data_IF_394470096342
#
_entry.id   IF_394470096342
#
_cell.length_a   1.000
_cell.length_b   1.000
_cell.length_c   1.000
_cell.angle_alpha   90.00
_cell.angle_beta   90.00
_cell.angle_gamma   90.00
#
_symmetry.space_group_name_H-M   'P 1'
#
loop_
_entity.id
_entity.type
_entity.pdbx_description
1 polymer ?
#
# COMPACT_ATOMS: atom_id res chain seq x y z
N UNK A 1 10.77 10.12 -30.97
CA UNK A 1 10.33 8.88 -30.54
C UNK A 1 10.50 9.38 -29.01
N UNK A 2 9.32 9.04 -28.55
CA UNK A 2 8.96 9.50 -26.86
C UNK A 2 9.44 8.51 -26.71
N UNK A 3 10.99 9.08 -25.43
CA UNK A 3 11.32 7.61 -24.19
C UNK A 3 10.26 7.13 -23.62
N UNK A 4 10.54 5.90 -23.96
CA UNK A 4 10.02 4.75 -23.15
C UNK A 4 10.16 5.14 -21.29
N UNK A 5 8.86 4.82 -21.28
CA UNK A 5 9.00 5.09 -19.34
C UNK A 5 9.49 3.78 -19.11
N UNK A 6 10.91 3.66 -18.76
CA UNK A 6 10.96 2.41 -18.60
C UNK A 6 11.28 2.26 -17.00
N UNK A 7 11.35 0.98 -16.31
CA UNK A 7 11.50 0.46 -15.30
C UNK A 7 12.04 1.68 -14.06
N UNK A 8 13.03 2.04 -14.98
CA UNK A 8 14.08 2.90 -14.08
C UNK A 8 13.73 4.20 -13.56
N UNK A 9 12.64 4.66 -14.35
CA UNK A 9 11.68 5.98 -13.75
C UNK A 9 11.04 5.70 -12.37
N UNK A 10 10.56 4.55 -12.10
CA UNK A 10 9.72 4.34 -10.66
C UNK A 10 10.93 3.22 -9.64
N UNK A 11 11.69 2.76 -10.28
CA UNK A 11 12.85 2.09 -9.62
C UNK A 11 13.30 2.84 -8.11
N UNK A 12 13.43 2.41 -6.98
CA UNK A 12 14.11 2.41 -6.03
C UNK A 12 13.31 3.78 -5.15
N UNK A 13 11.68 3.88 -5.62
CA UNK A 13 10.63 4.79 -5.01
C UNK A 13 9.50 3.73 -4.23
N UNK A 14 8.91 4.35 -3.38
CA UNK A 14 7.73 3.74 -2.45
C UNK A 14 6.69 4.36 -2.98
N UNK A 15 5.49 3.97 -2.52
CA UNK A 15 4.29 4.84 -2.48
C UNK A 15 3.76 3.97 -0.66
N UNK A 16 3.02 4.83 -0.02
CA UNK A 16 2.07 4.69 0.73
C UNK A 16 0.82 4.73 0.48
N UNK A 17 0.09 4.39 0.18
CA UNK A 17 -1.60 4.22 -0.27
C UNK A 17 -2.28 3.93 1.00
N UNK A 18 -3.08 4.70 1.38
CA UNK A 18 -4.44 4.99 2.37
C UNK A 18 -5.48 6.01 2.62
N UNK A 19 -6.49 5.45 2.83
CA UNK A 19 -7.87 6.30 3.03
C UNK A 19 -7.35 7.34 4.86
N UNK A 20 -6.84 8.35 4.41
CA UNK A 20 -6.20 9.04 5.08
C UNK A 20 -7.26 8.71 6.69
N UNK A 21 -8.74 8.97 6.36
CA UNK A 21 -9.79 9.03 7.52
C UNK A 21 -9.99 7.75 8.07
N UNK A 22 -9.12 6.49 7.82
CA UNK A 22 -9.29 5.19 8.70
C UNK A 22 -7.85 5.29 9.45
N UNK A 23 -7.09 5.62 9.12
CA UNK A 23 -5.71 5.63 9.74
C UNK A 23 -5.98 5.97 11.45
N UNK A 24 -6.96 7.14 11.67
CA UNK A 24 -6.93 8.07 12.64
C UNK A 24 -8.12 7.52 13.58
N UNK A 25 -9.01 6.72 13.33
CA UNK A 25 -10.15 6.73 13.99
C UNK A 25 -10.65 5.35 14.37
N UNK A 26 -10.12 3.95 13.46
CA UNK A 26 -10.88 3.43 13.11
C UNK A 26 -10.96 1.99 13.90
N UNK A 27 -9.97 2.21 15.09
CA UNK A 27 -10.28 0.74 16.05
C UNK A 27 -11.57 1.02 16.33
N UNK A 28 -12.15 2.12 17.09
CA UNK A 28 -13.64 2.45 17.31
C UNK A 28 -14.74 2.06 16.86
N UNK A 29 -14.38 1.69 15.45
CA UNK A 29 -15.71 0.96 14.82
C UNK A 29 -14.97 -0.09 14.54
N UNK A 30 -16.42 -1.38 13.95
CA UNK A 30 -15.92 -2.63 13.48
C UNK A 30 -14.61 -3.02 12.32
N UNK A 31 -14.50 -1.86 11.61
CA UNK A 31 -13.37 -1.82 10.45
C UNK A 31 -12.00 -2.11 10.39
N UNK A 32 -11.89 -3.38 10.30
CA UNK A 32 -10.33 -3.14 10.35
C UNK A 32 -9.15 -2.25 9.78
N UNK A 33 -8.73 -1.61 10.38
CA UNK A 33 -7.90 -0.02 9.83
C UNK A 33 -6.17 -0.68 9.12
N UNK A 34 -6.17 -1.79 9.17
CA UNK A 34 -4.86 -2.62 8.80
C UNK A 34 -5.09 -3.11 7.11
N UNK A 35 -6.48 -3.24 6.88
CA UNK A 35 -6.78 -3.45 5.39
C UNK A 35 -6.79 -2.11 4.84
N UNK A 36 -6.97 -1.13 5.57
CA UNK A 36 -7.22 0.70 4.30
C UNK A 36 -5.32 1.09 4.24
N UNK A 37 -4.55 0.08 4.96
CA UNK A 37 -3.56 0.97 3.92
C UNK A 37 -2.49 -0.37 3.27
N UNK A 38 -1.81 -0.18 2.44
CA UNK A 38 -0.77 -0.77 1.97
C UNK A 38 0.02 0.74 1.38
N UNK A 39 1.51 -0.61 1.42
CA UNK A 39 2.63 0.16 0.70
C UNK A 39 3.45 -0.54 -0.29
N UNK A 40 3.86 -0.23 -0.97
CA UNK A 40 4.47 -0.38 -2.39
C UNK A 40 6.02 -0.16 -2.48
N UNK A 41 7.05 -1.10 -2.67
CA UNK A 41 8.54 -0.35 -3.12
C UNK A 41 9.19 -0.91 -4.11
N UNK A 42 8.94 -0.20 -5.48
CA UNK A 42 9.62 -0.56 -6.71
C UNK A 42 10.95 -0.82 -6.51
N UNK A 43 11.23 -2.08 -7.00
CA UNK A 43 12.93 -2.17 -7.42
C UNK A 43 12.81 -2.22 -9.21
N UNK A 44 13.92 -2.68 -9.88
CA UNK A 44 14.26 -2.37 -11.31
C UNK A 44 13.06 -2.79 -12.23
N UNK A 45 12.54 -3.88 -11.55
CA UNK A 45 11.41 -4.98 -12.10
C UNK A 45 10.20 -5.09 -11.56
N UNK A 46 10.53 -5.05 -10.44
CA UNK A 46 9.26 -6.29 -9.32
C UNK A 46 9.09 -4.80 -8.30
N UNK A 47 7.76 -4.88 -8.10
CA UNK A 47 6.99 -4.10 -6.89
C UNK A 47 6.89 -5.18 -5.91
N UNK A 48 7.23 -5.02 -4.56
CA UNK A 48 7.23 -5.76 -3.08
C UNK A 48 5.84 -4.71 -2.71
N UNK A 49 5.27 -5.42 -2.30
CA UNK A 49 3.82 -5.23 -1.31
C UNK A 49 3.97 -5.06 0.21
N UNK A 50 3.91 -4.02 1.09
CA UNK A 50 3.76 -4.16 2.48
C UNK A 50 3.05 -3.91 2.90
N UNK A 51 2.19 -4.96 3.51
CA UNK A 51 0.96 -4.61 4.87
C UNK A 51 1.09 -5.00 6.34
N UNK A 52 -0.05 -4.38 6.72
CA UNK A 52 -0.27 -4.64 8.39
C UNK A 52 -1.08 -5.70 8.99
N UNK A 53 -0.78 -6.41 9.70
CA UNK A 53 -0.95 -7.62 10.86
C UNK A 53 -1.11 -8.00 11.74
N UNK A 54 -2.05 -7.75 12.48
CA UNK A 54 -2.43 -8.18 14.20
C UNK A 54 -1.63 -9.60 14.40
N UNK A 55 -0.74 -9.40 15.50
CA UNK A 55 -0.05 -10.79 16.00
C UNK A 55 -0.47 -10.77 17.18
N UNK A 56 -1.44 -10.86 17.36
CA UNK A 56 -1.63 -11.03 19.04
C UNK A 56 -1.73 -9.37 19.50
N UNK A 57 -1.28 -9.31 20.40
CA UNK A 57 -1.14 -7.58 20.44
C UNK A 57 -0.53 -6.83 20.24
N UNK A 58 0.45 -7.17 18.85
CA UNK A 58 1.37 -6.33 18.13
C UNK A 58 0.87 -6.16 16.80
N UNK A 59 1.22 -4.79 16.36
CA UNK A 59 1.11 -4.60 14.94
C UNK A 59 2.45 -4.87 14.23
N UNK A 60 2.22 -5.65 13.05
CA UNK A 60 3.47 -6.34 12.60
C UNK A 60 3.46 -5.80 11.12
N UNK A 61 4.55 -5.00 10.57
CA UNK A 61 4.74 -5.29 9.01
C UNK A 61 5.10 -6.66 8.19
N UNK A 62 4.54 -7.10 7.20
CA UNK A 62 4.75 -8.04 6.79
C UNK A 62 4.56 -7.79 4.74
N UNK A 63 5.93 -7.96 4.44
CA UNK A 63 6.26 -7.50 3.40
C UNK A 63 6.61 -8.75 2.56
N UNK A 64 5.97 -8.90 1.23
CA UNK A 64 5.19 -10.30 0.27
C UNK A 64 6.99 -10.47 0.64
N UNK A 65 6.89 -12.19 0.21
CA UNK A 65 8.06 -12.70 -0.32
C UNK A 65 8.71 -12.64 -1.63
N UNK A 66 8.08 -11.95 -2.53
CA UNK A 66 8.70 -12.19 -3.54
C UNK A 66 8.04 -10.95 -4.51
N UNK A 67 9.15 -10.00 -4.98
CA UNK A 67 8.24 -8.80 -5.98
C UNK A 67 7.56 -9.54 -7.27
N UNK A 68 6.58 -8.56 -7.57
CA UNK A 68 5.67 -9.33 -8.85
C UNK A 68 5.90 -8.01 -10.05
N UNK A 69 6.25 -8.66 -10.87
CA UNK A 69 7.10 -7.90 -12.14
C UNK A 69 5.83 -6.89 -12.66
N UNK A 70 6.17 -5.60 -13.10
CA UNK A 70 5.24 -4.39 -13.01
C UNK A 70 5.50 -3.96 -14.50
N UNK A 71 4.53 -3.31 -14.76
CA UNK A 71 5.04 -2.25 -16.01
C UNK A 71 4.70 -1.19 -15.66
N UNK A 72 5.30 0.07 -16.58
CA UNK A 72 4.73 1.19 -16.42
C UNK A 72 4.97 1.76 -17.60
N UNK A 73 4.14 2.90 -18.07
CA UNK A 73 4.35 3.82 -19.35
C UNK A 73 4.19 5.42 -18.78
N UNK A 74 3.82 6.38 -19.47
CA UNK A 74 3.80 7.73 -19.04
C UNK A 74 2.80 8.00 -18.38
N UNK A 75 1.96 7.16 -18.11
CA UNK A 75 0.39 7.59 -17.50
C UNK A 75 0.26 6.40 -16.53
N UNK A 76 1.00 4.97 -16.72
CA UNK A 76 0.73 4.30 -15.19
C UNK A 76 1.44 3.38 -14.97
N UNK A 77 1.58 3.01 -14.16
CA UNK A 77 2.24 1.43 -13.55
C UNK A 77 0.96 0.62 -12.64
N UNK A 78 1.40 -0.55 -13.21
CA UNK A 78 0.57 -1.39 -13.20
C UNK A 78 1.20 -2.77 -13.00
N UNK A 79 0.47 -4.23 -12.06
CA UNK A 79 0.90 -5.24 -11.81
C UNK A 79 -0.46 -6.12 -11.80
N UNK A 80 -0.19 -7.41 -11.86
CA UNK A 80 -1.05 -8.32 -11.85
C UNK A 80 -1.46 -9.04 -10.61
N UNK A 81 -2.47 -9.24 -9.85
CA UNK A 81 -2.06 -9.66 -8.68
C UNK A 81 -3.37 -11.28 -8.74
N UNK A 82 -2.91 -12.62 -8.81
CA UNK A 82 -3.57 -13.78 -9.17
C UNK A 82 -4.38 -13.76 -7.31
N UNK A 83 -5.43 -14.14 -7.40
CA UNK A 83 -6.03 -14.32 -6.25
C UNK A 83 -7.01 -15.85 -6.57
N UNK A 84 -7.40 -15.99 -5.00
CA UNK A 84 -8.15 -17.58 -5.22
C UNK A 84 -9.51 -17.47 -6.18
N UNK A 85 -9.95 -16.11 -6.21
CA UNK A 85 -11.03 -15.90 -6.88
C UNK A 85 -10.65 -15.00 -8.35
N UNK A 86 -9.73 -15.15 -8.76
CA UNK A 86 -8.91 -14.83 -9.84
C UNK A 86 -7.99 -14.15 -9.92
N UNK A 87 -8.41 -12.79 -11.42
CA UNK A 87 -6.98 -12.22 -11.43
C UNK A 87 -7.21 -10.62 -11.22
N UNK A 88 -6.75 -9.71 -10.06
CA UNK A 88 -7.03 -8.46 -10.32
C UNK A 88 -5.66 -7.78 -10.65
N UNK A 89 -5.84 -6.26 -11.15
CA UNK A 89 -5.07 -5.47 -11.85
C UNK A 89 -4.97 -4.43 -10.71
N UNK A 90 -3.78 -3.80 -10.82
CA UNK A 90 -3.13 -2.81 -9.06
C UNK A 90 -2.75 -1.18 -10.39
N UNK A 91 -3.61 -0.95 -10.53
CA UNK A 91 -2.45 0.78 -11.21
C UNK A 91 -2.97 1.69 -10.50
N UNK A 92 -1.67 2.31 -10.86
CA UNK A 92 -1.27 3.61 -10.35
C UNK A 92 -0.87 4.89 -11.10
N UNK A 93 -2.07 5.57 -10.74
CA UNK A 93 -2.23 6.94 -12.17
C UNK A 93 -1.13 7.90 -11.94
N UNK A 94 -0.12 7.82 -12.76
CA UNK A 94 1.35 8.48 -12.45
C UNK A 94 1.47 9.95 -12.56
N UNK A 95 0.28 10.93 -12.80
CA UNK A 95 -0.45 12.20 -12.59
C UNK A 95 -0.82 12.39 -10.97
N UNK A 96 -1.64 11.75 -10.65
CA UNK A 96 -2.50 12.09 -9.59
C UNK A 96 -2.18 11.10 -8.50
N UNK A 97 -1.37 9.80 -8.69
CA UNK A 97 -0.79 9.26 -7.42
C UNK A 97 -1.81 8.46 -7.14
N UNK A 98 -2.88 8.09 -7.48
CA UNK A 98 -3.75 7.67 -7.03
C UNK A 98 -4.15 5.94 -7.63
N UNK A 99 -4.25 4.99 -6.45
CA UNK A 99 -4.16 3.59 -6.53
C UNK A 99 -5.70 3.35 -6.93
N UNK A 100 -5.55 2.24 -7.73
CA UNK A 100 -6.72 1.68 -8.08
C UNK A 100 -7.10 0.34 -8.37
N UNK A 101 -7.86 -0.58 -7.76
CA UNK A 101 -7.75 -2.01 -7.75
C UNK A 101 -8.75 -2.50 -8.96
N UNK A 102 -8.50 -2.85 -10.06
CA UNK A 102 -9.52 -2.82 -11.14
C UNK A 102 -9.99 -4.54 -11.06
N UNK A 103 -11.43 -5.32 -11.28
CA UNK A 103 -11.55 -6.32 -11.73
C UNK A 103 -12.43 -6.60 -12.88
N UNK A 104 -12.24 -6.72 -14.10
CA UNK A 104 -12.85 -7.13 -15.01
C UNK A 104 -13.28 -5.59 -15.36
N UNK A 105 -12.31 -4.71 -15.83
CA UNK A 105 -12.25 -3.80 -16.18
C UNK A 105 -12.74 -2.25 -15.35
N UNK A 106 -13.69 -2.78 -14.19
CA UNK A 106 -13.98 -1.88 -13.06
C UNK A 106 -13.18 -2.00 -12.22
N UNK A 107 -12.78 -0.46 -11.73
CA UNK A 107 -12.22 0.30 -10.46
C UNK A 107 -13.23 -0.42 -9.46
N UNK A 108 -12.62 -0.93 -8.81
CA UNK A 108 -13.55 -1.21 -7.31
C UNK A 108 -12.83 -0.81 -5.78
N UNK A 109 -11.71 0.03 -5.66
CA UNK A 109 -11.30 0.79 -4.52
C UNK A 109 -10.14 1.99 -4.98
N UNK A 110 -10.48 2.53 -5.18
CA UNK A 110 -9.80 3.80 -5.55
C UNK A 110 -8.91 4.80 -3.96
N UNK A 111 -7.68 4.76 -3.35
CA UNK A 111 -6.86 5.54 -2.55
C UNK A 111 -6.15 6.40 -3.26
N UNK A 112 -5.80 7.71 -2.81
CA UNK A 112 -4.33 8.20 -2.83
C UNK A 112 -3.41 7.74 -2.13
N UNK A 113 -1.67 7.91 -3.07
CA UNK A 113 -0.86 7.34 -2.36
C UNK A 113 0.15 8.53 -2.23
N UNK A 114 0.93 8.39 -1.70
CA UNK A 114 2.29 9.59 -1.12
C UNK A 114 3.24 8.61 -1.28
N UNK A 115 4.12 9.31 -2.47
CA UNK A 115 5.08 8.87 -2.75
C UNK A 115 6.79 9.11 -2.55
N UNK A 116 7.12 8.36 -2.17
CA UNK A 116 8.83 8.58 -1.49
C UNK A 116 9.93 8.08 -2.53
N UNK A 117 10.91 9.34 -2.84
CA UNK A 117 12.17 9.35 -3.88
C UNK A 117 12.96 8.42 -3.24
N UNK A 118 13.38 7.97 -1.39
CA UNK A 118 14.08 7.65 -1.03
C UNK A 118 13.71 6.51 -0.27
N UNK A 119 14.84 4.79 0.03
CA UNK A 119 14.18 3.98 0.63
C UNK A 119 14.08 4.76 2.35
N UNK A 120 14.99 5.38 2.70
CA UNK A 120 14.99 6.26 3.91
C UNK A 120 13.99 6.81 4.56
N UNK A 121 13.42 7.25 3.48
CA UNK A 121 12.01 8.25 3.60
C UNK A 121 10.68 7.33 4.06
N UNK A 122 10.98 6.50 3.02
CA UNK A 122 9.90 5.41 3.02
C UNK A 122 9.85 4.75 3.70
N UNK A 123 10.58 4.05 4.66
CA UNK A 123 10.95 3.14 5.94
C UNK A 123 11.06 4.01 7.07
N UNK A 124 11.44 4.85 7.26
CA UNK A 124 10.81 6.00 7.82
C UNK A 124 9.51 6.15 8.73
N UNK A 125 8.71 6.12 7.49
CA UNK A 125 7.26 6.54 7.03
C UNK A 125 6.49 4.90 7.72
N UNK A 126 6.79 3.97 6.60
CA UNK A 126 6.42 2.43 7.72
C UNK A 126 6.55 2.51 8.92
N UNK A 127 7.55 2.67 9.73
CA UNK A 127 7.59 2.54 10.85
C UNK A 127 6.66 3.66 11.79
N UNK A 128 6.77 4.67 11.16
CA UNK A 128 5.49 6.13 11.59
C UNK A 128 4.11 5.25 11.70
N UNK A 129 3.64 4.52 10.93
CA UNK A 129 2.42 4.17 10.36
C UNK A 129 2.48 2.81 11.54
N UNK A 130 3.13 2.28 11.68
CA UNK A 130 3.29 0.94 12.87
C UNK A 130 3.15 1.16 14.39
N UNK A 131 4.08 2.43 14.31
CA UNK A 131 3.61 3.20 15.57
C UNK A 131 2.33 3.48 15.81
N UNK A 132 1.66 4.39 14.60
CA UNK A 132 0.62 4.91 15.50
C UNK A 132 -0.31 3.84 15.33
N UNK A 133 -0.29 2.94 14.29
CA UNK A 133 -1.40 1.74 14.69
C UNK A 133 -1.19 1.04 15.85
N UNK A 134 -0.18 0.64 16.32
CA UNK A 134 0.06 0.04 17.45
C UNK A 134 -0.34 0.49 18.50
N UNK A 135 -0.11 2.35 18.76
CA UNK A 135 -1.17 3.42 19.90
C UNK A 135 -2.32 3.24 19.43
N UNK A 136 -2.89 3.49 18.79
CA UNK A 136 -4.37 3.13 18.28
C UNK A 136 -4.96 1.79 19.07
N UNK A 137 -4.11 1.14 18.53
CA UNK A 137 -4.73 -0.43 19.12
C UNK A 137 -5.15 -0.24 20.44
N UNK A 138 -3.46 -0.06 21.40
CA UNK A 138 -3.33 0.02 22.41
C UNK A 138 -4.57 0.94 23.34
N UNK A 139 -4.84 1.95 22.95
CA UNK A 139 -6.20 2.77 23.30
C UNK A 139 -7.55 2.10 22.93
N UNK A 140 -7.74 1.47 21.77
CA UNK A 140 -9.20 1.03 21.82
C UNK A 140 -9.06 -0.38 22.73
N UNK A 141 -7.99 -1.11 23.18
CA UNK A 141 -8.08 -2.14 23.96
C UNK A 141 -8.52 -1.64 25.26
N UNK A 142 -7.45 -0.72 25.96
CA UNK A 142 -7.85 0.21 27.01
C UNK A 142 -9.30 0.54 27.57
N UNK A 143 -9.60 1.07 26.11
CA UNK A 143 -11.63 1.33 26.60
C UNK A 143 -12.21 0.61 26.46
N UNK A 144 -11.70 -0.43 26.06
CA UNK A 144 -13.08 -1.70 25.57
C UNK A 144 -12.56 -2.88 26.70
N UNK A 145 -13.04 -2.65 28.20
CA UNK A 145 -12.40 -3.24 28.65
C UNK A 145 -13.68 -4.82 29.06
N UNK A 146 -14.17 -5.11 27.91
CA UNK A 146 -14.90 -6.44 28.06
C UNK A 146 -15.37 -7.09 26.75
#
# INVERSE_FOLDING_TARGET
MAPIQTHAAVAKKGLVCADQGSLLSRWAATDDPLSSVVAHWFDDKRVSTVIWQRANDNIEMQATRRGIPYETDMLSISWKLKTEDGERNISIDRKTGQRSVIEDGTALITVDCEIFDTEKAFQEKLENITENLQSNYDLAIANHKL
#
